data_IF_334051387444
#
_entry.id   IF_334051387444
#
_cell.length_a   1.000
_cell.length_b   1.000
_cell.length_c   1.000
_cell.angle_alpha   90.00
_cell.angle_beta   90.00
_cell.angle_gamma   90.00
#
_symmetry.space_group_name_H-M   'P 1'
#
loop_
_entity.id
_entity.type
_entity.pdbx_description
1 polymer ?
#
# COMPACT_ATOMS: atom_id res chain seq x y z
N UNK A 1 13.14 1.77 8.93
CA UNK A 1 13.12 0.79 8.28
C UNK A 1 11.83 -0.69 8.68
N UNK A 2 12.25 -0.50 9.95
CA UNK A 2 11.58 -1.44 11.55
C UNK A 2 9.71 -1.55 11.18
N UNK A 3 9.35 -0.03 11.06
CA UNK A 3 7.78 0.13 11.13
C UNK A 3 7.06 -1.07 9.51
N UNK A 4 7.62 -1.05 8.67
CA UNK A 4 7.37 -1.52 7.58
C UNK A 4 7.11 -2.90 7.83
N UNK A 5 8.36 -3.64 7.98
CA UNK A 5 8.58 -4.80 8.30
C UNK A 5 7.46 -5.73 9.40
N UNK A 6 7.28 -4.96 10.46
CA UNK A 6 6.50 -4.94 11.62
C UNK A 6 5.28 -5.15 10.86
N UNK A 7 4.81 -4.18 9.80
CA UNK A 7 4.01 -4.11 9.19
C UNK A 7 3.29 -5.53 8.73
N UNK A 8 4.13 -5.96 7.40
CA UNK A 8 4.00 -6.82 6.75
C UNK A 8 3.91 -8.59 7.71
N UNK A 9 5.04 -8.30 9.12
CA UNK A 9 4.70 -9.68 9.65
C UNK A 9 3.30 -9.67 10.26
N UNK A 10 2.76 -8.25 10.75
CA UNK A 10 1.18 -8.51 11.52
C UNK A 10 0.55 -9.02 10.27
N UNK A 11 0.50 -8.59 8.82
CA UNK A 11 -0.39 -9.31 7.67
C UNK A 11 -0.03 -10.60 7.93
N UNK A 12 1.18 -11.30 7.84
CA UNK A 12 1.58 -12.67 7.86
C UNK A 12 0.91 -13.32 9.10
N UNK A 13 1.01 -12.43 10.25
CA UNK A 13 -0.08 -12.87 11.52
C UNK A 13 -1.41 -12.56 11.03
N UNK A 14 -2.07 -12.16 10.73
CA UNK A 14 -3.42 -12.25 10.57
C UNK A 14 -3.69 -13.03 9.63
N UNK A 15 -3.08 -13.39 8.86
CA UNK A 15 -3.23 -14.85 7.59
C UNK A 15 -3.32 -16.05 8.23
N UNK A 16 -2.17 -16.35 9.08
CA UNK A 16 -1.58 -17.65 9.89
C UNK A 16 -2.89 -18.34 10.57
N UNK A 17 -3.84 -19.29 10.74
CA UNK A 17 -5.12 -19.69 11.24
C UNK A 17 -3.96 -20.69 12.36
N UNK A 18 -2.94 -21.29 11.89
CA UNK A 18 -2.20 -22.06 13.08
C UNK A 18 -0.68 -21.47 13.11
N UNK A 19 0.08 -21.48 14.49
CA UNK A 19 1.29 -20.80 14.84
C UNK A 19 2.27 -21.73 13.52
N UNK A 20 2.22 -23.05 13.85
CA UNK A 20 3.01 -23.90 13.14
C UNK A 20 3.25 -23.29 11.57
N UNK A 21 2.17 -22.46 10.67
CA UNK A 21 2.47 -21.76 9.26
C UNK A 21 3.11 -21.16 9.37
N UNK A 22 3.22 -20.17 10.51
CA UNK A 22 4.07 -19.14 10.23
C UNK A 22 5.36 -19.17 9.82
N UNK A 23 6.06 -20.03 9.77
CA UNK A 23 7.90 -20.79 9.73
C UNK A 23 7.42 -20.78 7.89
N UNK A 24 6.17 -21.25 7.42
CA UNK A 24 6.20 -21.64 5.77
C UNK A 24 5.47 -20.25 5.22
N UNK A 25 5.04 -19.13 5.85
CA UNK A 25 4.83 -17.91 5.56
C UNK A 25 6.27 -17.09 5.32
N UNK A 26 6.89 -17.40 6.10
CA UNK A 26 8.14 -16.29 6.32
C UNK A 26 8.91 -17.20 5.65
N UNK A 27 9.11 -18.37 5.04
CA UNK A 27 9.90 -18.93 4.14
C UNK A 27 9.65 -18.65 2.69
N UNK A 28 7.76 -18.23 2.59
CA UNK A 28 7.76 -18.09 1.52
C UNK A 28 7.82 -16.21 1.08
N UNK A 29 7.72 -15.55 1.97
CA UNK A 29 7.91 -13.98 1.89
C UNK A 29 9.74 -13.58 1.69
N UNK A 30 10.47 -14.63 2.30
CA UNK A 30 12.03 -14.54 2.15
C UNK A 30 12.10 -15.13 0.34
N UNK A 31 11.82 -15.82 -0.25
CA UNK A 31 12.09 -16.33 -1.38
C UNK A 31 10.86 -15.40 -2.51
N UNK A 32 9.47 -15.05 -2.22
CA UNK A 32 8.84 -14.18 -3.08
C UNK A 32 9.88 -12.81 -3.41
N UNK A 33 9.86 -12.70 -4.58
CA UNK A 33 10.56 -11.66 -5.81
C UNK A 33 9.52 -10.58 -5.02
N UNK A 34 10.47 -9.40 -4.86
CA UNK A 34 10.12 -8.25 -4.69
C UNK A 34 9.17 -7.48 -6.14
N UNK A 35 8.42 -7.48 -6.17
CA UNK A 35 8.01 -6.33 -7.28
C UNK A 35 8.80 -5.71 -8.59
N UNK A 36 9.15 -4.88 -7.78
CA UNK A 36 9.75 -3.46 -8.40
C UNK A 36 11.57 -3.82 -8.50
N UNK A 37 11.80 -4.45 -7.82
CA UNK A 37 13.09 -5.38 -7.67
C UNK A 37 13.38 -6.22 -8.42
N UNK A 38 12.82 -7.10 -8.75
CA UNK A 38 13.01 -8.26 -9.37
C UNK A 38 13.67 -9.91 -8.05
N UNK A 39 14.02 -9.29 -6.88
CA UNK A 39 15.10 -10.13 -6.23
C UNK A 39 14.32 -10.20 -4.73
N UNK A 40 14.27 -11.10 -4.82
CA UNK A 40 13.73 -11.92 -3.67
C UNK A 40 14.54 -11.50 -2.30
N UNK A 41 14.05 -11.17 -0.74
CA UNK A 41 14.96 -11.18 0.36
C UNK A 41 16.08 -11.79 0.35
N UNK A 42 15.85 -12.88 0.58
CA UNK A 42 16.87 -14.12 0.95
C UNK A 42 18.07 -13.81 -0.52
N UNK A 43 17.93 -13.72 -1.77
CA UNK A 43 18.53 -13.66 -2.50
C UNK A 43 19.37 -12.06 -1.77
N UNK A 44 18.68 -10.84 -1.92
CA UNK A 44 19.30 -9.69 -1.11
C UNK A 44 20.28 -9.95 -0.31
N UNK A 45 20.38 -10.79 0.57
CA UNK A 45 20.95 -10.89 1.73
C UNK A 45 22.02 -12.00 1.76
N UNK A 46 21.76 -13.55 1.23
CA UNK A 46 22.50 -14.10 0.85
C UNK A 46 22.89 -14.57 -0.65
N UNK A 47 22.47 -13.94 -1.73
CA UNK A 47 23.28 -14.23 -3.05
C UNK A 47 22.32 -15.64 -3.13
N UNK A 48 21.45 -15.84 -2.61
CA UNK A 48 20.79 -17.45 -3.01
C UNK A 48 19.33 -17.27 -3.16
N UNK A 49 18.61 -18.56 -3.67
CA UNK A 49 16.82 -19.07 -3.23
C UNK A 49 17.21 -20.22 -2.17
N UNK A 50 16.36 -20.05 -1.31
CA UNK A 50 16.54 -20.95 -0.21
C UNK A 50 15.36 -21.92 -0.54
N UNK A 51 15.29 -23.14 -0.31
CA UNK A 51 14.42 -24.74 -1.01
C UNK A 51 13.00 -24.42 0.21
N UNK A 52 11.94 -24.66 -0.63
CA UNK A 52 10.97 -24.53 -0.35
C UNK A 52 10.06 -26.36 -0.30
N UNK A 53 8.74 -25.91 0.12
CA UNK A 53 8.21 -27.51 0.15
C UNK A 53 8.20 -28.28 -1.18
N UNK A 54 7.73 -26.57 -2.80
CA UNK A 54 8.00 -27.01 -3.97
C UNK A 54 9.18 -27.68 -4.86
N UNK A 55 9.63 -29.33 -4.91
CA UNK A 55 10.70 -29.71 -5.71
C UNK A 55 11.76 -28.60 -6.77
N UNK A 56 12.30 -28.40 -5.85
CA UNK A 56 13.13 -26.85 -6.94
C UNK A 56 14.79 -26.94 -7.38
N UNK A 57 15.20 -27.32 -8.29
CA UNK A 57 16.59 -27.38 -8.86
C UNK A 57 17.38 -27.20 -7.78
N UNK A 58 18.39 -28.03 -8.15
CA UNK A 58 19.74 -28.15 -7.29
C UNK A 58 20.16 -26.96 -7.68
N UNK A 59 20.22 -26.59 -8.73
CA UNK A 59 21.19 -25.50 -9.48
C UNK A 59 20.88 -23.94 -9.03
N UNK A 60 19.15 -24.06 -8.45
CA UNK A 60 18.80 -22.22 -8.29
C UNK A 60 19.24 -22.57 -6.80
N UNK A 61 19.70 -23.56 -6.12
CA UNK A 61 20.09 -23.51 -4.87
C UNK A 61 21.12 -23.11 -4.27
N UNK A 62 22.24 -22.87 -5.61
CA UNK A 62 23.42 -22.51 -5.67
C UNK A 62 23.70 -20.74 -5.31
N UNK A 63 24.34 -20.51 -4.93
CA UNK A 63 24.87 -18.95 -4.53
C UNK A 63 24.95 -18.36 -6.33
N UNK A 64 24.33 -17.32 -6.80
CA UNK A 64 24.36 -16.62 -7.98
C UNK A 64 24.18 -14.97 -7.08
N UNK A 65 26.37 -14.79 -7.38
CA UNK A 65 25.87 -12.92 -7.48
C UNK A 65 25.16 -12.60 -7.71
N UNK A 66 24.27 -11.65 -7.35
CA UNK A 66 23.22 -10.41 -7.74
C UNK A 66 24.39 -9.33 -8.15
N UNK A 67 24.06 -8.79 -9.44
CA UNK A 67 24.92 -7.44 -10.03
C UNK A 67 24.27 -6.27 -9.28
N UNK A 68 25.15 -5.61 -8.24
CA UNK A 68 25.11 -5.29 -7.25
C UNK A 68 25.07 -3.44 -8.24
N UNK A 69 25.50 -3.18 -9.57
CA UNK A 69 25.28 -2.03 -10.17
C UNK A 69 23.68 -2.15 -10.88
N UNK A 70 23.13 -2.94 -11.17
CA UNK A 70 21.96 -3.44 -11.85
C UNK A 70 21.01 -3.55 -10.11
N UNK A 71 21.02 -3.78 -8.83
CA UNK A 71 20.54 -3.46 -8.09
C UNK A 71 20.33 -2.42 -7.80
N UNK A 72 21.39 -1.24 -7.77
CA UNK A 72 21.50 0.25 -7.15
C UNK A 72 20.76 0.93 -8.38
N UNK A 73 20.43 0.40 -9.36
CA UNK A 73 19.85 1.15 -10.27
C UNK A 73 18.46 1.40 -10.28
N UNK A 74 18.06 -0.24 -10.36
CA UNK A 74 16.73 -0.71 -9.98
C UNK A 74 16.11 0.70 -8.36
N UNK A 75 16.98 -0.16 -7.29
CA UNK A 75 16.56 0.46 -6.67
C UNK A 75 16.72 2.30 -6.08
N UNK A 76 17.21 3.10 -7.06
CA UNK A 76 17.19 4.13 -7.17
C UNK A 76 15.97 4.79 -8.11
N UNK A 77 15.51 3.92 -8.99
CA UNK A 77 14.49 4.00 -9.48
C UNK A 77 13.27 4.55 -8.80
N UNK A 78 13.40 2.99 -8.35
CA UNK A 78 11.98 2.94 -7.26
C UNK A 78 11.90 4.05 -6.37
N UNK A 79 13.18 4.83 -5.61
CA UNK A 79 13.19 5.94 -4.88
C UNK A 79 12.54 6.80 -4.97
N UNK A 80 13.12 7.40 -6.61
CA UNK A 80 12.44 8.24 -7.18
C UNK A 80 11.41 8.73 -7.51
N UNK A 81 10.40 6.94 -8.02
CA UNK A 81 9.14 7.07 -7.81
C UNK A 81 8.25 6.92 -7.04
N UNK A 82 9.04 6.79 -5.89
CA UNK A 82 7.99 6.65 -4.38
C UNK A 82 8.35 8.47 -4.39
N UNK A 83 8.83 8.85 -4.08
CA UNK A 83 9.30 10.27 -4.13
C UNK A 83 8.30 11.30 -5.21
N UNK A 84 7.89 10.68 -6.31
CA UNK A 84 7.17 11.40 -7.10
C UNK A 84 5.63 11.76 -7.04
N UNK A 85 5.39 10.08 -6.44
CA UNK A 85 3.86 9.86 -6.36
C UNK A 85 3.70 10.08 -4.60
N UNK A 86 4.68 10.20 -3.73
CA UNK A 86 4.52 10.90 -2.86
C UNK A 86 4.49 12.38 -2.41
N UNK A 87 4.42 13.19 -3.30
CA UNK A 87 3.52 14.54 -3.46
C UNK A 87 2.04 15.02 -3.13
N UNK A 88 1.08 13.80 -3.30
CA UNK A 88 -0.06 14.06 -3.07
C UNK A 88 -0.38 13.25 -2.35
N UNK A 89 -0.75 14.42 -0.90
CA UNK A 89 -1.47 14.02 0.20
C UNK A 89 -1.19 14.48 1.95
N UNK A 90 -1.07 15.76 1.85
CA UNK A 90 -1.17 16.37 3.07
C UNK A 90 -2.57 16.49 3.40
N UNK A 91 -3.35 15.36 4.39
CA UNK A 91 -4.41 15.63 4.97
C UNK A 91 -4.75 17.15 5.60
N UNK A 92 -3.86 17.93 5.89
CA UNK A 92 -3.98 19.04 6.67
C UNK A 92 -3.78 20.32 5.89
N UNK A 93 -3.22 20.22 4.49
CA UNK A 93 -3.32 21.32 3.63
C UNK A 93 -3.49 20.91 2.48
N UNK A 94 -5.03 21.30 2.13
CA UNK A 94 -5.26 21.63 1.10
C UNK A 94 -5.14 23.01 0.40
N UNK A 95 -4.25 23.00 0.01
CA UNK A 95 -3.72 24.31 -1.10
C UNK A 95 -4.69 23.81 -2.51
N UNK A 96 -5.57 24.22 -2.35
CA UNK A 96 -6.68 24.56 -3.35
C UNK A 96 -6.50 25.54 -4.20
N UNK A 97 -5.97 25.45 -5.66
CA UNK A 97 -5.66 26.55 -6.43
C UNK A 97 -6.61 27.68 -6.21
N UNK A 98 -6.16 28.61 -6.56
CA UNK A 98 -7.35 29.97 -5.95
C UNK A 98 -8.45 29.78 -7.58
N UNK A 99 -9.30 29.03 -7.47
CA UNK A 99 -10.35 29.08 -8.52
C UNK A 99 -11.08 30.57 -8.38
N UNK A 100 -10.39 31.66 -9.26
CA UNK A 100 -11.09 32.68 -9.42
C UNK A 100 -12.66 32.42 -9.53
N UNK A 101 -13.33 32.95 -9.01
CA UNK A 101 -14.84 32.92 -8.58
C UNK A 101 -15.96 33.70 -9.65
N UNK A 102 -15.07 34.75 -10.62
CA UNK A 102 -15.86 35.52 -11.35
C UNK A 102 -16.30 35.32 -12.66
N UNK A 103 -16.48 34.29 -12.99
CA UNK A 103 -17.20 33.82 -14.35
C UNK A 103 -18.56 33.04 -13.68
N UNK A 104 -19.34 33.72 -13.36
CA UNK A 104 -20.97 33.55 -13.21
C UNK A 104 -20.93 32.89 -14.57
N UNK A 105 -21.42 31.37 -15.25
CA UNK A 105 -21.98 31.23 -16.91
C UNK A 105 -23.03 31.26 -16.18
N UNK A 106 -23.71 32.25 -17.14
CA UNK A 106 -25.27 32.55 -17.01
C UNK A 106 -25.59 31.33 -18.25
N UNK A 107 -26.59 31.18 -17.99
CA UNK A 107 -27.48 30.19 -18.66
C UNK A 107 -28.21 30.27 -20.42
N UNK A 108 -27.57 31.50 -20.62
CA UNK A 108 -28.18 32.45 -22.31
C UNK A 108 -26.44 31.54 -22.88
N UNK A 109 -25.38 30.77 -22.47
CA UNK A 109 -24.79 30.07 -22.86
C UNK A 109 -24.61 28.80 -23.64
N UNK A 110 -25.74 28.12 -23.05
CA UNK A 110 -26.20 26.59 -23.40
C UNK A 110 -27.61 26.60 -23.84
N UNK A 111 -27.77 26.16 -25.02
CA UNK A 111 -28.94 26.29 -25.98
C UNK A 111 -29.83 24.82 -25.93
N UNK A 112 -29.29 23.53 -25.36
CA UNK A 112 -29.35 22.38 -24.74
C UNK A 112 -29.84 21.73 -23.14
N UNK A 113 -30.91 22.42 -22.60
CA UNK A 113 -31.33 22.63 -21.34
C UNK A 113 -31.30 21.30 -20.96
N UNK A 114 -29.90 20.12 -20.58
CA UNK A 114 -29.93 19.05 -19.45
C UNK A 114 -28.93 19.48 -18.71
N UNK A 115 -29.62 20.19 -17.45
CA UNK A 115 -28.44 20.42 -15.95
C UNK A 115 -28.17 18.65 -15.33
N UNK A 116 -27.36 18.38 -15.79
CA UNK A 116 -27.14 17.36 -14.22
C UNK A 116 -27.56 17.16 -13.02
N UNK A 117 -28.33 16.85 -12.73
CA UNK A 117 -28.92 16.82 -11.11
C UNK A 117 -27.68 16.05 -10.39
N UNK A 118 -27.07 16.84 -9.43
CA UNK A 118 -26.05 15.83 -8.35
C UNK A 118 -26.86 14.62 -7.72
N UNK A 119 -25.85 13.47 -7.39
CA UNK A 119 -26.68 12.52 -6.01
C UNK A 119 -27.37 13.02 -5.28
N UNK A 120 -28.52 13.02 -5.02
CA UNK A 120 -28.64 13.30 -3.58
C UNK A 120 -27.90 12.63 -2.10
N UNK A 121 -27.16 13.29 -1.87
CA UNK A 121 -26.65 13.16 -0.52
C UNK A 121 -27.62 12.33 0.59
N UNK A 122 -27.42 11.17 0.98
CA UNK A 122 -28.80 10.57 1.51
C UNK A 122 -27.95 10.99 2.97
N UNK A 123 -28.94 11.29 3.72
CA UNK A 123 -28.62 12.20 5.02
C UNK A 123 -27.97 11.04 6.05
N UNK A 124 -26.90 11.36 6.46
CA UNK A 124 -26.72 10.99 7.85
C UNK A 124 -26.52 9.24 8.47
N UNK A 125 -25.34 8.65 8.16
CA UNK A 125 -25.19 7.43 9.52
C UNK A 125 -25.00 8.37 10.16
N UNK A 126 -25.89 7.94 11.71
CA UNK A 126 -25.96 7.98 13.03
C UNK A 126 -24.56 6.82 13.98
N UNK A 127 -23.60 7.53 14.22
CA UNK A 127 -22.90 6.59 15.17
C UNK A 127 -23.81 6.38 15.88
N UNK A 128 -24.04 5.15 16.28
CA UNK A 128 -24.53 4.48 17.34
C UNK A 128 -23.20 4.20 18.09
N UNK A 129 -22.37 4.45 19.12
CA UNK A 129 -21.45 4.39 20.05
C UNK A 129 -21.68 2.55 20.50
N UNK A 130 -20.46 2.01 20.72
CA UNK A 130 -20.88 0.55 21.51
C UNK A 130 -20.92 1.02 22.88
N UNK A 131 -21.69 0.23 22.97
CA UNK A 131 -22.79 -0.90 24.62
C UNK A 131 -21.71 -0.12 25.52
N UNK A 132 -20.45 -0.47 25.43
CA UNK A 132 -19.30 -0.29 26.72
C UNK A 132 -19.34 1.21 27.28
N UNK A 133 -19.93 2.32 27.01
CA UNK A 133 -19.83 3.52 27.09
C UNK A 133 -21.05 4.32 27.87
N UNK A 134 -22.51 3.50 27.86
CA UNK A 134 -23.37 4.15 28.54
C UNK A 134 -23.19 4.33 29.74
N UNK A 135 -22.37 3.97 30.61
CA UNK A 135 -22.27 3.74 32.29
C UNK A 135 -21.04 4.84 33.07
N UNK A 136 -21.30 5.89 32.02
CA UNK A 136 -19.97 6.78 32.24
C UNK A 136 -21.19 8.18 32.70
N UNK A 137 -22.00 8.57 32.85
CA UNK A 137 -23.64 9.51 32.39
C UNK A 137 -23.81 9.61 33.37
N UNK A 138 -23.88 9.24 34.60
CA UNK A 138 -24.46 9.44 35.88
C UNK A 138 -24.20 10.90 36.66
N UNK A 139 -25.33 11.54 36.71
CA UNK A 139 -25.21 12.95 38.17
C UNK A 139 -24.43 14.29 37.18
#
# INVERSE_FOLDING_TARGET
MTERAVGIFKQILSKCSNPENIALFLMEYRNTPLPQLGFSPAQLLLNRILKTQLPTSENALKTELVNADEFHEKYKKKQISQKRNGKFINKTNLDFPDIEYDRLVTASDNPSGVIPIPPTRSSGRTIIPPSRLREYVLD
#
